data_IF_012829995055
#
_entry.id   IF_012829995055
#
_cell.length_a   1.000
_cell.length_b   1.000
_cell.length_c   1.000
_cell.angle_alpha   90.00
_cell.angle_beta   90.00
_cell.angle_gamma   90.00
#
_symmetry.space_group_name_H-M   'P 1'
#
loop_
_entity.id
_entity.type
_entity.pdbx_description
1 polymer ?
#
# COMPACT_ATOMS: atom_id res chain seq x y z
N UNK A 1 2.84 15.15 -17.33
CA UNK A 1 2.24 15.88 -15.46
C UNK A 1 3.46 16.59 -15.31
N UNK A 2 3.61 17.60 -15.64
CA UNK A 2 4.83 18.39 -15.00
C UNK A 2 4.29 19.85 -13.75
N UNK A 3 3.71 19.26 -12.85
CA UNK A 3 3.35 20.13 -11.87
C UNK A 3 4.34 20.68 -10.69
N UNK A 4 4.54 21.70 -10.09
CA UNK A 4 5.06 22.05 -9.13
C UNK A 4 4.83 20.56 -7.93
N UNK A 5 6.03 20.17 -7.63
CA UNK A 5 5.96 18.90 -6.69
C UNK A 5 5.92 19.66 -5.20
N UNK A 6 5.55 20.85 -5.24
CA UNK A 6 5.63 21.80 -3.88
C UNK A 6 4.54 21.50 -3.12
N UNK A 7 3.46 20.69 -3.28
CA UNK A 7 2.52 20.87 -2.87
C UNK A 7 1.95 18.67 -2.36
N UNK A 8 1.28 18.32 -1.45
CA UNK A 8 1.12 16.59 -1.45
C UNK A 8 0.09 16.64 -2.74
N UNK A 9 0.80 15.09 -3.39
CA UNK A 9 -0.05 14.76 -4.46
C UNK A 9 -0.66 13.55 -4.30
N UNK A 10 -1.93 13.80 -4.47
CA UNK A 10 -2.93 11.85 -3.42
C UNK A 10 -3.29 11.14 -4.70
N UNK A 11 -2.65 9.98 -5.03
CA UNK A 11 -3.15 9.32 -6.20
C UNK A 11 -4.01 8.02 -5.51
N UNK A 12 -5.14 7.78 -5.89
CA UNK A 12 -5.78 6.64 -5.62
C UNK A 12 -5.77 4.93 -6.12
N UNK A 13 -4.93 4.18 -5.12
CA UNK A 13 -5.00 2.66 -5.69
C UNK A 13 -5.94 1.96 -5.51
N UNK A 14 -6.92 1.26 -6.12
CA UNK A 14 -8.13 0.63 -6.02
C UNK A 14 -7.47 -0.68 -6.01
N UNK A 15 -7.84 -1.61 -5.16
CA UNK A 15 -7.50 -3.48 -4.55
C UNK A 15 -8.67 -3.81 -5.09
N UNK A 16 -8.58 -4.75 -5.36
CA UNK A 16 -10.04 -5.63 -5.08
C UNK A 16 -9.60 -6.80 -5.11
N UNK A 17 -10.36 -7.48 -4.25
CA UNK A 17 -10.52 -9.17 -3.96
C UNK A 17 -11.39 -9.95 -4.34
N UNK A 18 -11.61 -10.56 -5.60
CA UNK A 18 -12.34 -11.42 -6.42
C UNK A 18 -12.70 -12.86 -5.69
N UNK A 19 -11.73 -12.81 -5.04
CA UNK A 19 -12.07 -14.35 -4.27
C UNK A 19 -12.92 -14.33 -2.92
N UNK A 20 -13.16 -15.92 -2.63
CA UNK A 20 -14.30 -15.62 -1.81
C UNK A 20 -13.92 -15.73 -0.27
N UNK A 21 -12.72 -15.45 -0.11
CA UNK A 21 -11.86 -15.35 1.16
C UNK A 21 -11.14 -13.80 1.29
N UNK A 22 -11.12 -13.45 2.73
CA UNK A 22 -10.75 -12.46 2.94
C UNK A 22 -9.13 -12.35 2.76
N UNK A 23 -8.87 -11.13 2.35
CA UNK A 23 -7.49 -11.30 1.38
C UNK A 23 -6.29 -10.08 2.41
N UNK A 24 -5.37 -10.90 3.46
CA UNK A 24 -4.33 -9.37 4.14
C UNK A 24 -3.90 -8.84 2.70
N UNK A 25 -3.37 -7.29 2.58
CA UNK A 25 -2.48 -6.74 2.01
C UNK A 25 -1.41 -6.09 2.58
N UNK A 26 -0.83 -6.04 1.80
CA UNK A 26 0.97 -5.20 2.34
C UNK A 26 1.63 -4.49 1.10
N UNK A 27 1.59 -2.77 1.49
CA UNK A 27 2.14 -1.92 0.47
C UNK A 27 3.33 -1.63 0.92
N UNK A 28 4.51 -1.86 -0.31
CA UNK A 28 5.93 -1.41 0.37
C UNK A 28 6.15 -0.29 -0.85
N UNK A 29 7.22 0.34 -0.60
CA UNK A 29 7.93 1.23 -1.73
C UNK A 29 8.73 1.52 -1.94
N UNK A 30 9.84 1.45 -3.10
CA UNK A 30 11.57 2.23 -2.41
C UNK A 30 11.62 3.36 -2.21
N UNK A 31 10.69 4.00 -2.33
CA UNK A 31 11.03 5.59 -1.46
C UNK A 31 10.12 6.35 -0.27
N UNK A 32 9.85 5.07 1.17
CA UNK A 32 9.38 5.60 2.06
C UNK A 32 9.24 6.60 2.38
N UNK A 33 10.16 7.39 2.59
CA UNK A 33 10.64 9.01 2.84
C UNK A 33 9.34 9.85 1.76
N UNK A 34 9.45 9.50 0.61
CA UNK A 34 8.43 10.63 -0.35
C UNK A 34 7.78 10.23 -0.79
N UNK A 35 6.92 9.17 -0.15
CA UNK A 35 5.47 8.70 0.10
C UNK A 35 4.62 7.96 1.27
N UNK A 36 3.46 9.00 1.77
CA UNK A 36 2.27 8.34 2.49
C UNK A 36 1.74 7.34 1.95
N UNK A 37 1.45 6.37 2.36
CA UNK A 37 0.42 5.39 1.62
C UNK A 37 -0.54 5.12 3.37
N UNK A 38 -1.72 5.11 2.83
CA UNK A 38 -2.84 5.17 3.75
C UNK A 38 -4.03 4.71 3.19
N UNK A 39 -4.94 3.16 3.28
CA UNK A 39 -3.99 2.22 4.50
C UNK A 39 -2.80 1.78 4.03
N UNK A 40 -1.76 1.26 4.60
CA UNK A 40 -0.53 0.57 3.91
C UNK A 40 -0.57 -0.77 4.39
N UNK A 41 -1.66 -1.36 5.15
CA UNK A 41 -1.71 -2.52 4.89
C UNK A 41 -3.10 -2.86 5.83
N UNK A 42 -3.74 -4.09 5.45
CA UNK A 42 -4.97 -4.33 5.88
C UNK A 42 -5.87 -5.54 5.56
N UNK A 43 -7.12 -5.74 5.50
CA UNK A 43 -7.64 -6.90 5.12
C UNK A 43 -8.80 -6.16 3.81
N UNK A 44 -9.09 -6.67 2.92
CA UNK A 44 -9.84 -7.04 1.49
C UNK A 44 -10.94 -8.05 1.97
N UNK A 45 -11.96 -7.87 2.57
CA UNK A 45 -13.01 -9.00 2.58
C UNK A 45 -13.67 -9.78 1.36
N UNK A 46 -13.96 -10.78 1.03
CA UNK A 46 -14.32 -11.46 -0.20
C UNK A 46 -15.02 -10.76 -0.93
N UNK A 47 -14.74 -10.88 -2.30
CA UNK A 47 -15.74 -9.91 -3.01
C UNK A 47 -15.64 -8.49 -3.07
N UNK A 48 -14.84 -7.43 -1.78
CA UNK A 48 -14.75 -6.25 -1.55
C UNK A 48 -13.64 -5.43 -2.39
N UNK A 49 -13.61 -4.02 -2.32
CA UNK A 49 -12.64 -3.78 -2.79
C UNK A 49 -12.05 -2.53 -1.47
N UNK A 50 -11.15 -1.93 -1.52
CA UNK A 50 -10.54 -0.36 -1.03
C UNK A 50 -9.65 0.07 -1.97
N UNK A 51 -9.86 1.64 -1.20
CA UNK A 51 -9.09 2.36 -2.21
C UNK A 51 -7.99 2.59 -0.81
N UNK A 52 -6.90 2.47 -1.46
CA UNK A 52 -5.41 2.96 -1.00
C UNK A 52 -5.36 4.56 -1.14
N UNK A 53 -4.49 5.06 -0.48
CA UNK A 53 -4.12 6.69 -0.98
C UNK A 53 -2.72 6.71 -1.21
N UNK A 54 -2.01 6.65 -2.04
CA UNK A 54 -0.51 7.21 -1.87
C UNK A 54 -0.58 8.74 -2.38
N UNK A 55 0.09 9.53 -1.27
CA UNK A 55 0.46 10.69 -1.16
C UNK A 55 1.89 10.84 -1.57
N UNK A 56 2.24 11.50 -2.30
CA UNK A 56 3.95 11.90 -2.67
C UNK A 56 3.88 13.12 -1.83
N UNK A 57 4.73 12.98 -0.88
CA UNK A 57 5.04 14.29 -0.43
C UNK A 57 5.72 15.24 -1.04
N UNK A 58 5.38 16.51 -0.58
CA UNK A 58 6.74 17.77 -1.63
C UNK A 58 8.05 17.74 -1.34
N UNK A 59 8.26 17.72 -2.16
CA UNK A 59 9.70 17.93 -2.83
C UNK A 59 10.52 18.44 -3.71
N UNK A 60 11.45 19.09 -3.90
CA UNK A 60 12.55 19.48 -4.56
C UNK A 60 12.44 18.57 -5.94
N UNK A 61 12.06 18.87 -6.97
CA UNK A 61 12.23 18.43 -8.50
C UNK A 61 13.10 18.63 -9.24
N UNK A 62 14.01 18.22 -9.42
CA UNK A 62 15.32 17.85 -10.40
C UNK A 62 15.42 17.27 -11.39
N UNK A 63 14.77 17.63 -12.55
CA UNK A 63 14.52 17.27 -13.83
C UNK A 63 15.53 16.46 -14.42
N UNK A 64 17.03 16.17 -13.99
CA UNK A 64 18.00 15.20 -14.19
C UNK A 64 17.59 13.98 -13.19
N UNK A 65 16.81 14.32 -12.08
CA UNK A 65 16.89 12.43 -11.40
C UNK A 65 15.61 11.88 -12.00
N UNK A 66 15.89 10.77 -12.70
CA UNK A 66 14.86 9.52 -13.22
C UNK A 66 14.17 8.80 -11.94
N UNK A 67 13.56 9.62 -11.06
CA UNK A 67 12.61 8.94 -9.82
C UNK A 67 11.98 7.56 -11.00
N UNK A 68 12.80 6.39 -10.28
CA UNK A 68 12.32 5.08 -10.33
C UNK A 68 11.94 4.25 -9.10
N UNK A 69 10.89 5.50 -8.71
CA UNK A 69 10.12 4.56 -7.65
C UNK A 69 9.39 3.72 -7.78
N UNK A 70 9.30 2.47 -6.86
CA UNK A 70 8.58 1.56 -7.35
C UNK A 70 7.59 1.02 -5.81
N UNK A 71 6.48 0.68 -6.26
CA UNK A 71 5.39 -0.34 -5.73
C UNK A 71 5.13 -1.34 -5.35
N UNK A 72 5.46 -2.21 -4.49
CA UNK A 72 5.07 -3.56 -4.29
C UNK A 72 3.76 -3.34 -3.86
N UNK A 73 2.72 -4.36 -3.72
CA UNK A 73 1.28 -5.11 -3.54
C UNK A 73 1.58 -6.33 -2.83
N UNK A 74 1.92 -6.76 -1.56
CA UNK A 74 1.55 -8.49 -1.37
C UNK A 74 0.85 -8.13 -0.74
N UNK A 75 0.12 -9.94 -0.79
CA UNK A 75 -1.17 -10.08 -0.44
C UNK A 75 -1.35 -11.67 0.06
N UNK A 76 -1.84 -12.16 0.81
CA UNK A 76 -2.21 -13.40 1.22
C UNK A 76 -3.35 -13.87 2.18
N UNK A 77 -3.57 -15.12 1.68
CA UNK A 77 -5.06 -15.23 2.36
C UNK A 77 -5.05 -14.96 3.80
N UNK A 78 -6.42 -14.03 4.21
CA UNK A 78 -6.30 -14.25 5.90
C UNK A 78 -6.97 -15.79 6.64
N UNK A 79 -5.69 -15.74 7.95
CA UNK A 79 -6.31 -17.25 8.79
C UNK A 79 -7.51 -17.08 9.55
N UNK A 80 -8.44 -18.41 9.30
CA UNK A 80 -9.51 -18.45 9.82
C UNK A 80 -9.74 -18.65 10.99
N UNK A 81 -8.67 -18.32 12.01
CA UNK A 81 -8.73 -18.53 13.72
C UNK A 81 -7.84 -17.75 14.39
N UNK A 82 -8.08 -16.49 14.09
CA UNK A 82 -7.64 -15.32 14.44
C UNK A 82 -7.86 -13.84 14.60
N UNK A 83 -8.97 -13.83 15.64
CA UNK A 83 -9.81 -12.77 16.32
C UNK A 83 -8.67 -11.76 16.93
N UNK A 84 -7.26 -11.37 16.46
CA UNK A 84 -6.67 -9.95 16.70
C UNK A 84 -5.62 -9.84 15.01
N UNK A 85 -7.36 -9.69 14.28
CA UNK A 85 -6.53 -9.15 12.60
C UNK A 85 -5.54 -8.55 12.84
N UNK A 86 -4.89 -7.04 13.62
CA UNK A 86 -3.51 -6.30 13.63
C UNK A 86 -2.87 -7.01 13.87
N UNK A 87 -2.74 -8.20 14.85
CA UNK A 87 -1.28 -8.97 14.99
C UNK A 87 -1.54 -9.80 13.82
N UNK A 88 -2.39 -10.39 12.64
CA UNK A 88 -2.01 -11.24 11.27
C UNK A 88 -1.01 -9.99 10.51
N UNK A 89 -2.12 -8.57 10.49
CA UNK A 89 -1.38 -7.90 9.44
C UNK A 89 0.41 -7.51 9.85
N UNK A 90 0.28 -7.13 10.88
CA UNK A 90 1.42 -6.93 11.67
C UNK A 90 2.68 -7.91 11.77
N UNK A 91 2.44 -8.96 12.48
CA UNK A 91 3.14 -10.23 13.03
C UNK A 91 3.56 -11.58 11.76
N UNK A 92 2.35 -11.36 11.45
CA UNK A 92 2.37 -12.71 9.94
C UNK A 92 2.87 -11.89 8.82
N UNK A 93 2.01 -11.33 8.47
CA UNK A 93 2.33 -10.75 6.98
C UNK A 93 3.94 -10.56 7.33
N UNK A 94 4.58 -9.31 8.27
CA UNK A 94 5.38 -9.26 8.34
C UNK A 94 6.55 -10.20 8.36
N UNK A 95 6.42 -11.53 8.76
CA UNK A 95 7.47 -12.61 9.39
C UNK A 95 7.34 -13.26 7.56
N UNK A 96 6.13 -13.81 6.98
CA UNK A 96 6.11 -14.08 5.58
C UNK A 96 6.57 -13.32 4.10
N UNK A 97 6.36 -11.56 4.44
CA UNK A 97 7.64 -10.75 3.25
C UNK A 97 8.33 -10.32 3.73
N UNK A 98 9.26 -11.01 4.38
CA UNK A 98 10.82 -10.55 4.46
C UNK A 98 11.80 -11.70 3.87
#
# INVERSE_FOLDING_TARGET
STGPFTDVVTTNLKLGNPTDRNVCFKVKTTAPRRYCVRPNSGIIDAGASINVSVMLQPFDYDPNEKSKHKFMVQSMFAPTDTSDMEAVVSTECFLLFF
#
